data_IF_031593067131
#
_entry.id   IF_031593067131
#
_cell.length_a   1.000
_cell.length_b   1.000
_cell.length_c   1.000
_cell.angle_alpha   90.00
_cell.angle_beta   90.00
_cell.angle_gamma   90.00
#
_symmetry.space_group_name_H-M   'P 1'
#
loop_
_entity.id
_entity.type
_entity.pdbx_description
1 polymer ?
#
# COMPACT_ATOMS: atom_id res chain seq x y z
N UNK A 1 3.63 32.59 -6.96
CA UNK A 1 3.65 33.73 -8.74
C UNK A 1 2.24 33.19 -9.14
N UNK A 2 1.68 32.18 -9.39
CA UNK A 2 0.43 31.95 -10.23
C UNK A 2 -0.57 31.95 -9.50
N UNK A 3 -1.19 32.63 -8.30
CA UNK A 3 -2.66 32.09 -7.30
C UNK A 3 -3.00 30.85 -7.41
N UNK A 4 -2.13 29.89 -7.57
CA UNK A 4 -2.65 28.33 -7.81
C UNK A 4 -2.60 27.79 -6.43
N UNK A 5 -3.72 27.50 -5.56
CA UNK A 5 -3.72 26.66 -4.29
C UNK A 5 -3.37 25.47 -4.80
N UNK A 6 -2.15 24.55 -3.98
CA UNK A 6 -2.00 23.01 -3.73
C UNK A 6 -2.83 22.30 -2.46
N UNK A 7 -4.00 21.91 -3.20
CA UNK A 7 -4.89 21.16 -2.17
C UNK A 7 -3.88 19.73 -1.68
N UNK A 8 -3.40 18.84 -1.02
CA UNK A 8 -3.55 17.60 -0.35
C UNK A 8 -4.26 17.01 -0.03
N UNK A 9 -4.64 15.58 -0.83
CA UNK A 9 -5.78 15.03 -0.24
C UNK A 9 -5.34 13.86 0.83
N UNK A 10 -4.97 13.70 1.85
CA UNK A 10 -4.35 12.68 2.79
C UNK A 10 -5.86 11.82 3.49
N UNK A 11 -6.63 11.95 2.76
CA UNK A 11 -7.75 11.28 3.19
C UNK A 11 -7.40 8.90 3.02
N UNK A 12 -6.35 8.81 2.66
CA UNK A 12 -5.55 7.32 2.20
C UNK A 12 -4.50 7.72 3.14
N UNK A 13 -3.74 8.40 2.60
CA UNK A 13 -2.49 8.59 3.46
C UNK A 13 -1.80 9.20 4.82
N UNK A 14 -2.71 9.64 5.13
CA UNK A 14 -2.62 10.13 6.07
C UNK A 14 -2.98 9.32 7.71
N UNK A 15 -2.60 10.19 9.05
CA UNK A 15 -2.61 9.13 10.14
C UNK A 15 -1.84 7.59 10.19
N UNK A 16 -0.46 8.16 9.87
CA UNK A 16 0.15 7.10 9.71
C UNK A 16 0.71 6.29 8.90
N UNK A 17 -0.28 5.97 8.24
CA UNK A 17 -0.10 5.41 6.71
C UNK A 17 0.82 4.89 5.81
N UNK A 18 1.95 5.91 5.68
CA UNK A 18 3.23 6.01 5.12
C UNK A 18 4.34 6.16 6.01
N UNK A 19 4.15 5.81 7.41
CA UNK A 19 5.40 6.05 8.62
C UNK A 19 5.35 7.01 8.69
N UNK A 20 4.70 8.37 8.37
CA UNK A 20 4.86 9.87 9.11
C UNK A 20 2.92 10.20 9.19
N UNK A 21 2.49 11.01 10.24
CA UNK A 21 1.73 11.24 10.43
C UNK A 21 0.66 11.92 9.31
N UNK A 22 1.04 13.04 8.38
CA UNK A 22 1.13 13.28 6.81
C UNK A 22 1.77 12.96 6.06
N UNK A 23 1.45 12.15 4.56
CA UNK A 23 2.52 11.97 4.14
C UNK A 23 3.30 13.34 3.27
N UNK A 24 2.21 14.62 3.17
CA UNK A 24 3.09 15.99 3.61
C UNK A 24 3.66 16.07 3.86
N UNK A 25 4.40 15.71 5.04
CA UNK A 25 5.55 15.54 5.67
C UNK A 25 6.91 15.37 4.79
N UNK A 26 6.73 14.13 3.66
CA UNK A 26 7.86 13.93 2.79
C UNK A 26 8.42 15.28 1.77
N UNK A 27 6.82 16.00 1.67
CA UNK A 27 7.07 16.97 0.46
C UNK A 27 7.84 18.43 1.64
N UNK A 28 7.66 18.54 2.57
CA UNK A 28 8.16 19.46 3.96
C UNK A 28 9.70 19.34 3.84
N UNK A 29 9.96 18.39 3.45
CA UNK A 29 11.62 17.53 3.43
C UNK A 29 12.45 18.27 2.45
N UNK A 30 11.28 18.22 0.98
CA UNK A 30 11.94 18.84 -0.70
C UNK A 30 11.40 20.16 -0.45
N UNK A 31 10.73 20.91 0.78
CA UNK A 31 10.26 22.68 0.53
C UNK A 31 9.47 22.38 -0.21
N UNK A 32 8.32 21.65 0.07
CA UNK A 32 6.73 22.11 -0.53
C UNK A 32 5.66 21.73 0.52
N UNK A 33 4.83 22.43 0.48
CA UNK A 33 3.80 22.92 1.73
C UNK A 33 2.68 22.88 1.05
N UNK A 34 2.13 21.70 1.08
CA UNK A 34 0.25 22.05 1.03
C UNK A 34 -0.49 23.95 1.14
N UNK A 35 -1.63 24.40 0.83
CA UNK A 35 -2.19 25.59 0.99
C UNK A 35 -3.23 24.73 2.08
N UNK A 36 -3.43 23.71 1.49
CA UNK A 36 -4.91 22.51 2.20
C UNK A 36 -4.29 21.60 2.09
N UNK A 37 -5.17 21.21 3.56
CA UNK A 37 -5.28 19.38 3.89
C UNK A 37 -5.92 18.90 4.31
N UNK A 38 -6.71 18.37 3.10
CA UNK A 38 -7.75 17.23 3.42
C UNK A 38 -8.04 16.24 4.18
N UNK A 39 -8.86 15.68 5.46
CA UNK A 39 -8.46 14.59 6.01
C UNK A 39 -10.36 14.21 5.98
N UNK A 40 -10.21 12.74 6.34
CA UNK A 40 -11.92 12.42 6.48
C UNK A 40 -11.65 11.91 8.09
N UNK A 41 -11.27 12.45 9.07
CA UNK A 41 -11.92 11.86 10.75
C UNK A 41 -12.81 12.92 11.37
N UNK A 42 -13.27 12.76 12.38
CA UNK A 42 -14.27 12.87 13.41
C UNK A 42 -13.49 13.74 14.49
N UNK A 43 -13.39 14.83 14.81
CA UNK A 43 -12.47 15.54 15.94
C UNK A 43 -12.02 14.86 17.07
N UNK A 44 -13.39 14.42 17.98
CA UNK A 44 -12.97 13.60 19.21
C UNK A 44 -12.57 12.20 18.99
N UNK A 45 -13.09 11.51 17.92
CA UNK A 45 -12.06 10.17 17.49
C UNK A 45 -11.08 10.43 16.95
N UNK A 46 -10.80 11.61 16.48
CA UNK A 46 -9.38 12.17 15.84
C UNK A 46 -8.25 12.17 16.78
N UNK A 47 -8.95 12.25 17.83
CA UNK A 47 -7.79 12.99 18.99
C UNK A 47 -7.25 11.82 19.89
N UNK A 48 -8.26 10.71 19.89
CA UNK A 48 -7.95 9.29 20.41
C UNK A 48 -7.66 8.78 19.57
N UNK A 49 -7.61 8.93 18.51
CA UNK A 49 -6.93 8.16 17.53
C UNK A 49 -5.48 8.67 17.63
N UNK A 50 -5.16 9.99 17.33
CA UNK A 50 -3.62 10.73 17.58
C UNK A 50 -2.95 9.99 18.91
N UNK A 51 -3.33 9.91 20.03
CA UNK A 51 -3.22 9.50 21.66
C UNK A 51 -2.98 7.96 21.06
N UNK A 52 -3.73 7.09 20.38
CA UNK A 52 -3.00 5.82 20.20
C UNK A 52 -2.09 5.63 19.33
N UNK A 53 -1.87 6.63 18.20
CA UNK A 53 -0.81 6.73 17.45
C UNK A 53 0.50 6.79 18.00
N UNK A 54 0.46 8.02 18.76
CA UNK A 54 1.89 8.32 19.67
C UNK A 54 2.13 7.29 20.90
N UNK A 55 0.95 6.59 21.20
CA UNK A 55 1.20 5.43 22.38
C UNK A 55 1.92 4.28 21.88
N UNK A 56 1.40 4.03 20.66
CA UNK A 56 1.51 2.55 20.24
C UNK A 56 2.64 2.71 19.20
N UNK A 57 3.10 3.58 18.50
CA UNK A 57 4.35 4.04 17.53
C UNK A 57 4.13 3.42 16.27
N UNK A 58 2.56 3.80 16.36
CA UNK A 58 2.27 3.11 14.61
C UNK A 58 2.77 3.63 13.59
N UNK A 59 3.40 4.82 13.07
CA UNK A 59 4.23 5.29 12.68
C UNK A 59 5.33 4.35 12.15
N UNK A 60 6.32 3.66 13.28
CA UNK A 60 7.27 3.09 13.63
C UNK A 60 6.70 1.38 12.74
N UNK A 61 5.48 1.42 13.26
CA UNK A 61 5.02 0.00 13.05
C UNK A 61 4.30 -0.12 11.75
N UNK A 62 4.14 0.88 11.01
CA UNK A 62 4.13 0.95 9.66
C UNK A 62 5.29 1.26 8.33
N UNK A 63 6.04 2.06 9.12
CA UNK A 63 7.75 1.39 8.37
C UNK A 63 8.24 0.15 8.41
N UNK A 64 7.78 -1.03 9.69
CA UNK A 64 8.89 -1.69 9.73
C UNK A 64 7.91 -3.26 8.90
N UNK A 65 6.79 -2.72 8.68
CA UNK A 65 5.64 -3.77 7.50
C UNK A 65 5.83 -3.24 6.73
N UNK A 66 6.36 -2.13 6.15
CA UNK A 66 6.80 -1.54 4.91
C UNK A 66 8.00 -2.20 4.40
N UNK A 67 8.95 -2.38 4.72
CA UNK A 67 10.14 -2.76 4.77
C UNK A 67 9.98 -4.52 4.50
N UNK A 68 9.23 -5.13 5.03
CA UNK A 68 9.24 -6.30 5.22
C UNK A 68 8.37 -6.73 3.61
N UNK A 69 7.22 -6.12 3.47
CA UNK A 69 6.47 -6.19 2.50
C UNK A 69 7.91 -5.56 1.27
N UNK A 70 7.90 -4.63 1.16
CA UNK A 70 8.31 -4.18 -0.16
C UNK A 70 9.78 -5.23 -0.29
N UNK A 71 10.19 -5.96 0.35
CA UNK A 71 11.61 -6.88 0.42
C UNK A 71 10.93 -7.89 -0.22
N UNK A 72 9.60 -8.72 0.19
CA UNK A 72 9.19 -9.53 -0.08
C UNK A 72 8.48 -9.36 -1.81
N UNK A 73 8.24 -8.74 -1.95
CA UNK A 73 7.48 -8.12 -3.50
C UNK A 73 8.16 -7.91 -4.12
N UNK A 74 9.62 -7.20 -4.07
CA UNK A 74 10.05 -7.29 -4.72
C UNK A 74 11.52 -8.41 -4.88
N UNK A 75 11.74 -9.60 -3.96
CA UNK A 75 12.24 -10.83 -4.54
C UNK A 75 10.47 -10.95 -5.32
N UNK A 76 9.27 -10.93 -5.11
CA UNK A 76 8.27 -12.16 -6.24
C UNK A 76 8.67 -10.98 -7.62
N UNK A 77 9.21 -9.43 -7.93
CA UNK A 77 8.81 -9.03 -8.91
C UNK A 77 10.48 -9.90 -9.39
N UNK A 78 11.45 -10.06 -9.28
CA UNK A 78 12.72 -10.86 -9.99
C UNK A 78 12.02 -12.03 -10.36
N UNK A 79 11.10 -13.12 -9.59
CA UNK A 79 11.31 -14.70 -9.68
C UNK A 79 9.55 -14.76 -10.24
N UNK A 80 9.00 -13.73 -10.87
CA UNK A 80 8.02 -14.00 -11.28
C UNK A 80 7.58 -12.61 -12.53
N UNK A 81 7.60 -12.76 -14.02
CA UNK A 81 7.66 -11.77 -14.55
C UNK A 81 6.21 -11.21 -14.93
N UNK A 82 5.25 -11.31 -14.51
CA UNK A 82 3.67 -10.67 -14.90
C UNK A 82 4.16 -9.75 -13.72
N UNK A 83 4.80 -9.39 -12.93
CA UNK A 83 5.15 -8.37 -11.53
C UNK A 83 5.51 -7.31 -12.29
N UNK A 84 5.20 -6.38 -12.30
CA UNK A 84 5.59 -4.56 -13.40
C UNK A 84 6.64 -3.68 -12.84
N UNK A 85 5.74 -3.76 -11.38
CA UNK A 85 6.35 -2.99 -10.18
C UNK A 85 5.89 -3.13 -9.24
N UNK A 86 6.83 -2.54 -7.47
CA UNK A 86 6.93 -2.28 -6.26
C UNK A 86 6.85 -0.99 -5.97
N UNK A 87 6.00 -0.26 -5.43
CA UNK A 87 5.97 1.05 -5.17
C UNK A 87 4.88 1.39 -3.79
N UNK A 88 5.35 2.23 -2.92
CA UNK A 88 5.05 3.09 -1.57
C UNK A 88 5.55 3.23 -0.56
N UNK A 89 5.22 3.66 0.86
CA UNK A 89 5.74 4.20 1.42
C UNK A 89 5.31 3.64 2.75
N UNK A 90 6.43 3.20 3.76
CA UNK A 90 5.58 2.68 4.70
C UNK A 90 4.90 1.57 4.55
N UNK A 91 3.50 0.96 5.72
CA UNK A 91 2.29 -0.16 4.75
C UNK A 91 1.25 0.10 3.77
N UNK A 92 1.76 1.37 3.23
CA UNK A 92 0.60 1.69 1.68
C UNK A 92 1.86 1.25 0.59
N UNK A 93 1.52 -0.41 0.26
CA UNK A 93 2.33 -0.54 -0.79
C UNK A 93 1.54 -1.12 -2.43
N UNK A 94 1.87 -0.81 -3.46
CA UNK A 94 1.51 -1.37 -4.74
C UNK A 94 1.84 -2.30 -5.23
N UNK A 95 1.61 -3.08 -5.86
CA UNK A 95 2.20 -4.33 -6.71
C UNK A 95 1.46 -4.26 -8.09
N UNK A 96 2.01 -3.72 -9.06
CA UNK A 96 1.71 -4.17 -10.18
C UNK A 96 1.61 -5.27 -11.12
N UNK A 97 0.82 -5.26 -11.74
CA UNK A 97 1.17 -6.67 -12.75
C UNK A 97 0.38 -6.02 -14.29
N UNK A 98 1.63 -6.92 -15.08
CA UNK A 98 1.95 -6.45 -16.22
C UNK A 98 1.80 -7.61 -16.81
N UNK A 99 1.39 -7.29 -18.40
CA UNK A 99 1.25 -8.61 -19.33
C UNK A 99 2.96 -9.35 -19.79
N UNK A 100 3.96 -8.14 -19.48
CA UNK A 100 5.52 -8.21 -20.07
C UNK A 100 6.28 -6.90 -19.45
N UNK A 101 6.69 -6.92 -18.45
CA UNK A 101 7.77 -6.01 -18.02
C UNK A 101 8.80 -5.11 -19.07
N UNK A 102 8.61 -5.26 -20.00
CA UNK A 102 8.85 -4.32 -20.85
C UNK A 102 8.26 -3.61 -21.65
N UNK A 103 7.28 -4.05 -21.89
CA UNK A 103 6.22 -2.90 -22.29
C UNK A 103 5.15 -2.73 -21.40
N UNK A 104 5.36 -2.77 -20.45
CA UNK A 104 4.36 -2.38 -19.15
C UNK A 104 3.05 -2.50 -19.32
N UNK A 105 2.38 -3.22 -20.27
CA UNK A 105 0.82 -3.59 -20.65
C UNK A 105 0.17 -3.90 -19.85
N UNK A 106 -0.74 -3.39 -18.72
CA UNK A 106 -1.46 -3.85 -18.06
C UNK A 106 -2.00 -4.84 -18.18
N UNK A 107 -2.38 -5.35 -16.82
CA UNK A 107 -3.08 -6.99 -16.69
C UNK A 107 -4.02 -6.99 -15.93
N UNK A 108 -5.17 -6.68 -16.13
CA UNK A 108 -6.07 -6.36 -15.16
C UNK A 108 -6.68 -7.75 -14.61
N UNK A 109 -6.71 -8.59 -15.77
CA UNK A 109 -7.63 -9.86 -15.57
C UNK A 109 -7.07 -11.41 -14.48
N UNK A 110 -5.35 -10.39 -14.71
CA UNK A 110 -4.37 -11.40 -13.84
C UNK A 110 -4.91 -10.71 -12.61
N UNK A 111 -5.07 -9.42 -12.29
CA UNK A 111 -5.04 -8.53 -10.73
C UNK A 111 -6.50 -9.09 -10.06
N UNK A 112 -7.20 -9.67 -11.04
CA UNK A 112 -8.97 -9.84 -11.05
C UNK A 112 -8.66 -11.31 -10.13
N UNK A 113 -7.89 -12.30 -10.93
CA UNK A 113 -7.69 -13.56 -10.14
C UNK A 113 -7.47 -13.57 -9.43
N UNK A 114 -5.96 -12.78 -8.68
CA UNK A 114 -5.54 -12.83 -7.78
C UNK A 114 -6.25 -12.42 -6.43
N UNK A 115 -6.77 -11.86 -6.86
CA UNK A 115 -7.89 -11.13 -6.34
C UNK A 115 -9.04 -12.31 -5.57
N UNK A 116 -9.65 -12.85 -6.77
CA UNK A 116 -10.26 -13.95 -6.40
C UNK A 116 -9.79 -15.32 -5.48
N UNK A 117 -8.61 -15.44 -6.13
CA UNK A 117 -7.79 -16.40 -5.22
C UNK A 117 -7.76 -15.81 -4.07
N UNK A 118 -7.22 -15.14 -3.45
CA UNK A 118 -6.98 -14.87 -2.29
C UNK A 118 -8.04 -14.86 -1.45
N UNK A 119 -9.16 -14.42 -1.95
CA UNK A 119 -10.84 -14.30 -0.71
C UNK A 119 -10.70 -15.55 -0.73
N UNK A 120 -10.68 -16.51 -2.11
CA UNK A 120 -11.03 -17.88 -1.47
C UNK A 120 -10.25 -18.47 -0.43
N UNK A 121 -9.16 -18.25 -0.01
CA UNK A 121 -7.95 -18.74 0.68
C UNK A 121 -8.29 -17.69 2.19
N UNK A 122 -9.06 -17.07 2.59
CA UNK A 122 -9.61 -16.43 3.80
C UNK A 122 -8.93 -14.96 3.19
N UNK A 123 -7.57 -14.48 2.50
CA UNK A 123 -6.81 -13.01 2.09
C UNK A 123 -7.87 -12.23 1.73
N UNK A 124 -8.30 -11.37 2.51
CA UNK A 124 -9.40 -9.87 1.38
C UNK A 124 -7.69 -8.75 1.34
N UNK A 125 -7.47 -8.88 -0.02
CA UNK A 125 -6.81 -7.62 -0.65
C UNK A 125 -7.68 -6.85 -1.65
N UNK A 126 -7.20 -5.40 -1.66
CA UNK A 126 -7.83 -4.79 -2.88
C UNK A 126 -7.48 -4.30 -3.78
N UNK A 127 -8.02 -4.06 -5.11
CA UNK A 127 -7.59 -3.81 -6.19
C UNK A 127 -7.37 -2.09 -5.93
N UNK A 128 -6.49 -1.60 -6.89
CA UNK A 128 -6.54 -0.02 -7.03
C UNK A 128 -5.56 0.28 -8.75
N UNK A 129 -5.48 1.40 -8.92
CA UNK A 129 -4.73 1.63 -10.16
C UNK A 129 -5.69 2.08 -11.46
N UNK A 130 -5.61 3.27 -11.94
CA UNK A 130 -6.28 3.23 -13.04
C UNK A 130 -6.85 2.51 -14.01
N UNK A 131 -5.91 1.10 -14.46
CA UNK A 131 -6.07 0.09 -15.03
C UNK A 131 -6.80 -0.91 -14.65
N UNK A 132 -6.80 -0.89 -13.18
CA UNK A 132 -7.33 -2.08 -12.40
C UNK A 132 -6.24 -3.00 -12.31
N UNK A 133 -5.58 -2.65 -12.61
CA UNK A 133 -3.85 -3.57 -12.47
C UNK A 133 -2.81 -4.15 -11.02
N UNK A 134 -3.42 -3.10 -10.22
CA UNK A 134 -2.67 -3.02 -9.21
C UNK A 134 -3.13 -3.40 -7.97
N UNK A 135 -2.38 -4.02 -7.21
CA UNK A 135 -3.17 -4.54 -5.93
C UNK A 135 -2.36 -3.71 -5.06
N UNK A 136 -3.24 -2.97 -4.12
CA UNK A 136 -2.72 -2.27 -2.22
C UNK A 136 -2.71 -3.20 -1.57
N UNK A 137 -1.96 -3.15 -0.84
CA UNK A 137 -1.18 -3.61 0.39
C UNK A 137 -1.90 -2.31 1.44
N UNK A 138 -3.12 -2.81 2.47
CA UNK A 138 -3.23 -1.82 3.40
C UNK A 138 -3.52 -2.31 4.64
N UNK A 139 -2.43 -3.26 5.23
CA UNK A 139 -2.68 -4.32 6.20
C UNK A 139 -2.68 -3.03 7.65
N UNK A 140 -3.75 -3.46 8.62
CA UNK A 140 -3.76 -2.82 10.39
C UNK A 140 -2.45 -2.73 10.33
N UNK A 141 -1.77 -1.42 11.01
CA UNK A 141 -0.87 -1.53 11.66
C UNK A 141 0.00 -1.72 12.74
N UNK A 142 -1.32 -2.65 13.23
CA UNK A 142 -1.32 -3.76 14.93
C UNK A 142 -1.07 -5.22 14.11
N UNK A 143 -0.52 -5.61 13.58
CA UNK A 143 -0.36 -6.83 12.80
C UNK A 143 0.64 -7.13 13.18
N UNK A 144 0.61 -8.48 13.77
CA UNK A 144 2.11 -8.89 14.25
C UNK A 144 2.29 -9.80 12.60
N UNK A 145 3.56 -10.29 13.09
CA UNK A 145 4.60 -10.85 12.29
C UNK A 145 4.03 -12.50 11.30
N UNK A 146 3.69 -12.94 12.25
CA UNK A 146 2.92 -14.04 11.77
C UNK A 146 2.11 -14.04 10.88
N UNK A 147 0.81 -13.11 11.65
CA UNK A 147 -0.40 -12.36 10.11
C UNK A 147 0.26 -12.21 9.22
N UNK A 148 0.95 -11.41 8.62
CA UNK A 148 1.76 -10.90 7.84
C UNK A 148 2.37 -11.46 7.19
N UNK A 149 3.42 -12.75 7.75
CA UNK A 149 3.80 -13.67 6.75
C UNK A 149 2.70 -14.57 6.18
N UNK A 150 2.11 -15.36 7.18
CA UNK A 150 0.69 -16.31 6.95
C UNK A 150 0.10 -15.30 5.34
N UNK A 151 -0.16 -13.93 5.74
CA UNK A 151 -1.14 -13.45 4.42
C UNK A 151 -0.01 -13.34 2.88
N UNK A 152 1.16 -12.90 3.44
CA UNK A 152 1.78 -12.92 2.21
C UNK A 152 2.27 -14.57 1.65
N UNK A 153 2.48 -15.72 2.15
CA UNK A 153 2.50 -16.74 2.11
C UNK A 153 1.05 -17.43 0.92
N UNK A 154 0.09 -17.11 1.63
CA UNK A 154 -1.36 -17.13 1.01
C UNK A 154 -1.02 -16.29 -0.49
N UNK A 155 -0.68 -15.04 -0.48
CA UNK A 155 -0.64 -14.07 -1.78
C UNK A 155 0.11 -15.05 -3.07
N UNK A 156 1.87 -14.92 -2.14
CA UNK A 156 2.44 -15.83 -3.40
C UNK A 156 2.28 -17.08 -3.82
N UNK A 157 1.10 -17.76 -3.17
CA UNK A 157 0.47 -19.22 -3.18
C UNK A 157 -0.36 -18.97 -4.40
N UNK A 158 -1.27 -18.20 -4.61
CA UNK A 158 -2.17 -17.52 -5.52
C UNK A 158 -1.61 -17.30 -6.67
N UNK A 159 -0.31 -16.31 -6.86
CA UNK A 159 0.37 -15.85 -7.85
C UNK A 159 0.95 -16.98 -8.28
N UNK A 160 1.46 -18.15 -7.87
CA UNK A 160 2.03 -19.31 -8.72
C UNK A 160 0.91 -19.92 -9.28
N UNK A 161 -0.22 -20.72 -8.50
CA UNK A 161 -1.40 -21.16 -9.18
C UNK A 161 -2.37 -20.78 -10.26
N UNK A 162 -2.04 -19.38 -10.49
CA UNK A 162 -2.26 -18.85 -11.08
C UNK A 162 -1.37 -19.20 -13.18
N UNK A 163 -0.22 -18.74 -12.29
CA UNK A 163 1.65 -18.84 -13.85
C UNK A 163 1.48 -20.25 -14.01
N UNK A 164 0.63 -21.46 -13.49
CA UNK A 164 0.77 -22.71 -13.25
C UNK A 164 -0.50 -24.11 -14.63
N UNK A 165 -1.15 -22.52 -14.74
CA UNK A 165 -2.57 -22.74 -15.47
C UNK A 165 -2.11 -22.21 -17.16
#
# INVERSE_FOLDING_TARGET
ENGILLVADEVQTGFCRTGRMFATQYWEEAGVQPDILATAKFIAAALKTIEIMERDDLAGCSCEIGEKVSKRFNEWKEKYPVIGDVRGLGGMIGLEFVKDQKSKEPYPEFSAAVISGCAKKGLMIEGAGTYGNVIRFLAPLVMTDEQLEAGLDIYESVIKELLEK
#
